data_IF_989834482464
#
_entry.id   IF_989834482464
#
_cell.length_a   1.000
_cell.length_b   1.000
_cell.length_c   1.000
_cell.angle_alpha   90.00
_cell.angle_beta   90.00
_cell.angle_gamma   90.00
#
_symmetry.space_group_name_H-M   'P 1'
#
loop_
_entity.id
_entity.type
_entity.pdbx_description
1 polymer ?
#
# COMPACT_ATOMS: atom_id res chain seq x y z
N UNK A 1 10.33 2.58 15.07
CA UNK A 1 10.96 2.66 13.64
C UNK A 1 9.91 3.42 12.89
N UNK A 2 10.32 4.73 12.60
CA UNK A 2 8.99 5.19 11.46
C UNK A 2 8.19 4.15 10.56
N UNK A 3 7.11 3.36 11.08
CA UNK A 3 5.95 3.08 10.29
C UNK A 3 5.76 3.93 8.93
N UNK A 4 6.32 3.79 8.02
CA UNK A 4 6.88 4.29 6.47
C UNK A 4 4.96 4.21 6.00
N UNK A 5 4.84 3.05 6.12
CA UNK A 5 3.08 2.84 5.79
C UNK A 5 2.03 4.06 7.01
N UNK A 6 2.25 4.56 8.16
CA UNK A 6 1.63 5.54 8.76
C UNK A 6 1.44 7.04 8.07
N UNK A 7 2.38 6.98 7.49
CA UNK A 7 2.26 8.32 5.99
C UNK A 7 1.43 8.27 4.83
N UNK A 8 0.94 6.94 4.91
CA UNK A 8 -0.29 6.36 3.62
C UNK A 8 -1.23 7.06 3.94
N UNK A 9 -1.88 7.80 2.71
CA UNK A 9 -3.40 8.28 3.14
C UNK A 9 -4.37 7.71 1.94
N UNK A 10 -5.61 8.01 2.27
CA UNK A 10 -6.57 7.53 1.23
C UNK A 10 -6.27 8.37 -0.59
N UNK A 11 -5.90 7.59 -1.66
CA UNK A 11 -5.97 7.91 -2.65
C UNK A 11 -4.51 7.96 -3.06
N UNK A 12 -3.12 7.80 -2.17
CA UNK A 12 -1.95 6.94 -2.70
C UNK A 12 -1.54 6.41 -3.61
N UNK A 13 -0.49 6.32 -4.39
CA UNK A 13 -0.25 5.27 -5.38
C UNK A 13 0.78 4.56 -4.53
N UNK A 14 0.67 3.11 -4.65
CA UNK A 14 1.57 1.96 -3.61
C UNK A 14 1.74 0.70 -4.25
N UNK A 15 3.82 0.49 -4.57
CA UNK A 15 3.80 -0.84 -4.54
C UNK A 15 3.82 -2.02 -3.36
N UNK A 16 3.48 -3.35 -3.76
CA UNK A 16 4.11 -3.83 -2.59
C UNK A 16 5.33 -4.87 -3.30
N UNK A 17 6.58 -4.99 -2.03
CA UNK A 17 7.40 -5.04 -2.52
C UNK A 17 7.65 -6.75 -2.98
N UNK A 18 6.88 -7.49 -2.51
CA UNK A 18 7.06 -8.68 -2.68
C UNK A 18 6.12 -9.35 -3.68
N UNK A 19 5.73 -8.94 -4.34
CA UNK A 19 4.36 -9.03 -5.26
C UNK A 19 4.32 -8.27 -6.63
N UNK A 20 5.38 -8.03 -6.88
CA UNK A 20 5.61 -6.98 -8.07
C UNK A 20 4.47 -7.02 -9.54
N UNK A 21 3.86 -8.28 -9.37
CA UNK A 21 2.86 -8.71 -10.58
C UNK A 21 1.39 -8.11 -10.21
N UNK A 22 1.05 -8.18 -9.08
CA UNK A 22 0.09 -7.21 -8.45
C UNK A 22 -0.05 -5.87 -9.13
N UNK A 23 1.25 -4.79 -9.71
CA UNK A 23 0.90 -3.47 -10.07
C UNK A 23 0.92 -2.72 -9.04
N UNK A 24 0.84 -1.38 -9.45
CA UNK A 24 0.52 -0.24 -8.62
C UNK A 24 -0.54 -0.45 -7.97
N UNK A 25 -1.05 -0.24 -6.66
CA UNK A 25 -2.06 -0.27 -6.54
C UNK A 25 -2.52 1.23 -5.57
N UNK A 26 -3.74 1.65 -5.48
CA UNK A 26 -4.22 2.68 -4.99
C UNK A 26 -4.69 2.33 -3.29
N UNK A 27 -4.39 3.02 -2.32
CA UNK A 27 -4.42 2.99 -0.74
C UNK A 27 -6.29 3.64 -0.78
N UNK A 28 -7.02 2.20 -0.31
CA UNK A 28 -8.36 3.30 0.03
C UNK A 28 -8.46 3.51 1.45
N UNK A 29 -7.93 2.88 2.23
CA UNK A 29 -7.76 3.14 4.15
C UNK A 29 -6.29 2.47 4.19
N UNK A 30 -6.10 3.34 5.76
CA UNK A 30 -4.94 2.93 6.17
C UNK A 30 -5.71 3.40 7.80
N UNK A 31 -6.05 2.52 8.68
CA UNK A 31 -6.44 2.30 10.01
C UNK A 31 -5.94 0.91 10.89
N UNK A 32 -5.46 1.61 12.25
CA UNK A 32 -5.07 0.93 12.79
C UNK A 32 -4.11 -0.32 12.55
N UNK A 33 -3.07 0.06 11.85
CA UNK A 33 -2.16 -0.48 11.14
C UNK A 33 -2.39 -1.77 9.91
N UNK A 34 -3.51 -1.41 9.60
CA UNK A 34 -4.26 -2.17 7.91
C UNK A 34 -3.88 -1.37 7.24
N UNK A 35 -3.65 -1.50 5.83
CA UNK A 35 -3.61 -1.02 4.79
C UNK A 35 -4.49 -1.67 4.16
N UNK A 36 -5.62 -1.02 3.37
CA UNK A 36 -6.51 -1.47 2.54
C UNK A 36 -6.18 -0.97 1.06
N UNK A 37 -5.58 -1.67 0.07
CA UNK A 37 -5.30 -1.21 -1.25
C UNK A 37 -5.90 -2.15 -2.36
N UNK A 38 -6.00 -1.39 -3.38
CA UNK A 38 -7.00 -1.94 -4.76
C UNK A 38 -5.39 -1.70 -5.86
N UNK A 39 -5.30 -2.94 -5.65
CA UNK A 39 -3.84 -3.35 -6.64
C UNK A 39 -4.60 -3.54 -8.44
N UNK A 40 -3.73 -3.01 -9.31
CA UNK A 40 -4.27 -3.21 -10.56
C UNK A 40 -4.63 -4.74 -11.00
N UNK A 41 -3.43 -5.38 -10.70
CA UNK A 41 -4.14 -6.90 -11.36
C UNK A 41 -4.44 -8.10 -10.16
N UNK A 42 -4.18 -7.66 -9.02
CA UNK A 42 -4.87 -8.26 -8.11
C UNK A 42 -6.25 -8.07 -7.41
N UNK A 43 -6.48 -6.85 -7.45
CA UNK A 43 -7.55 -6.25 -6.97
C UNK A 43 -7.43 -6.02 -5.37
N UNK A 44 -8.39 -6.19 -4.31
CA UNK A 44 -8.26 -5.22 -3.17
C UNK A 44 -8.18 -6.42 -2.39
N UNK A 45 -6.80 -5.61 -1.64
CA UNK A 45 -6.02 -6.53 -0.59
C UNK A 45 -5.88 -5.85 1.13
N UNK A 46 -6.35 -6.32 1.79
CA UNK A 46 -5.32 -5.79 2.84
C UNK A 46 -4.30 -6.17 3.43
N UNK A 47 -3.35 -5.26 3.54
CA UNK A 47 -1.93 -5.39 4.31
C UNK A 47 -1.54 -5.03 5.78
N UNK A 48 -1.01 -5.65 6.14
CA UNK A 48 -0.62 -5.48 7.96
C UNK A 48 0.31 -4.99 7.24
N UNK A 49 0.23 -3.53 7.96
CA UNK A 49 1.87 -2.47 7.85
C UNK A 49 2.54 -2.77 9.00
N UNK A 50 2.50 -3.52 10.12
CA UNK A 50 3.25 -3.80 10.92
C UNK A 50 4.13 -5.21 10.25
N UNK A 51 4.06 -5.76 8.91
CA UNK A 51 4.68 -6.93 8.17
C UNK A 51 5.73 -6.56 7.23
N UNK A 52 4.57 -5.49 6.37
CA UNK A 52 4.99 -5.19 5.45
C UNK A 52 5.30 -3.92 4.82
N UNK A 53 6.21 -3.25 4.19
CA UNK A 53 6.44 -1.72 4.19
C UNK A 53 6.16 -1.28 2.89
N UNK A 54 5.03 -0.75 2.37
CA UNK A 54 4.60 -0.38 1.15
C UNK A 54 5.77 0.79 0.46
N UNK A 55 5.92 0.56 -0.74
CA UNK A 55 6.58 1.87 -1.32
C UNK A 55 5.82 2.71 -2.11
N UNK A 56 5.82 4.12 -1.70
CA UNK A 56 4.78 4.82 -2.32
C UNK A 56 5.50 5.20 -3.68
N UNK A 57 4.77 5.58 -4.21
CA UNK A 57 4.44 5.93 -6.26
C UNK A 57 5.03 7.44 -6.17
N UNK A 58 5.53 7.92 -6.80
CA UNK A 58 5.30 9.66 -7.38
C UNK A 58 5.33 9.07 -8.32
N UNK A 59 4.64 9.93 -9.23
CA UNK A 59 4.23 10.23 -10.64
C UNK A 59 4.61 11.47 -10.30
N UNK A 60 5.90 11.71 -11.49
CA UNK A 60 6.50 13.20 -11.49
C UNK A 60 5.91 14.39 -12.08
#
# INVERSE_FOLDING_TARGET
MADLNSLLEPGMLVRHPDQPDWGTGQVQSNIGGRITVNFREEGKVVIDGARVSLLPVYDG
#
